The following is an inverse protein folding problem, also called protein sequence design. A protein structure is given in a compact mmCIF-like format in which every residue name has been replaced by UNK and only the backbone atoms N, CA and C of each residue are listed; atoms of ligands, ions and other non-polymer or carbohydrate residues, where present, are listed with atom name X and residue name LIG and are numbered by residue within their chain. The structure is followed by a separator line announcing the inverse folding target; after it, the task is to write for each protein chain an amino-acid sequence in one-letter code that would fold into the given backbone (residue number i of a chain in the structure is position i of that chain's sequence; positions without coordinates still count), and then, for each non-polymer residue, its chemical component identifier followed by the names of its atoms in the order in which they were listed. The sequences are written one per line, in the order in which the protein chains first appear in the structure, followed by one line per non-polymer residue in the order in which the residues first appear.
data_IF_966475075111
#
_entry.id   IF_966475075111
#
_cell.length_a   1.000
_cell.length_b   1.000
_cell.length_c   1.000
_cell.angle_alpha   90.00
_cell.angle_beta   90.00
_cell.angle_gamma   90.00
#
_symmetry.space_group_name_H-M   'P 1'
#
loop_
_entity.id
_entity.type
_entity.pdbx_description
1 polymer ?
#
# COMPACT_ATOMS: atom_id res chain seq x y z
N UNK A 1 64.73 6.73 -5.40
CA UNK A 1 64.73 5.63 -4.55
C UNK A 1 63.59 5.05 -4.06
N UNK A 2 63.08 3.81 -4.76
CA UNK A 2 61.55 3.33 -4.66
C UNK A 2 61.09 2.54 -3.54
N UNK A 3 59.95 2.74 -3.43
CA UNK A 3 59.24 1.89 -2.31
C UNK A 3 59.03 0.68 -2.58
N UNK A 4 58.77 -1.02 -1.90
CA UNK A 4 58.21 -1.41 -1.99
C UNK A 4 57.12 -2.03 -1.75
N UNK A 5 55.85 -2.61 -2.28
CA UNK A 5 54.67 -2.84 -2.19
C UNK A 5 54.35 -4.32 -1.35
N UNK A 6 53.42 -4.17 -0.06
CA UNK A 6 53.46 -5.41 0.52
C UNK A 6 52.05 -5.98 -0.25
N UNK A 7 52.49 -7.24 -0.26
CA UNK A 7 51.61 -8.77 -0.30
C UNK A 7 50.91 -9.17 0.31
N UNK A 8 49.62 -8.94 0.36
CA UNK A 8 48.34 -9.48 1.40
C UNK A 8 47.53 -10.61 1.17
N UNK A 9 48.41 -11.63 1.32
CA UNK A 9 48.63 -13.31 1.17
C UNK A 9 47.85 -13.59 3.13
N UNK A 10 46.64 -14.05 3.24
CA UNK A 10 46.40 -14.27 4.58
C UNK A 10 46.72 -15.56 4.53
N UNK A 11 47.37 -16.10 5.68
CA UNK A 11 47.38 -17.63 5.57
C UNK A 11 46.52 -18.13 6.86
N UNK A 12 45.86 -19.13 6.41
CA UNK A 12 44.76 -19.87 6.67
C UNK A 12 45.18 -20.85 8.23
N UNK A 13 44.31 -20.35 9.27
CA UNK A 13 45.04 -20.91 10.37
C UNK A 13 45.09 -22.65 10.71
N UNK A 14 45.48 -23.58 11.49
CA UNK A 14 45.35 -25.05 11.28
C UNK A 14 43.94 -25.46 11.28
N UNK A 15 43.02 -24.67 12.03
CA UNK A 15 41.34 -25.13 12.55
C UNK A 15 40.99 -24.97 11.44
N UNK A 16 41.36 -23.95 10.30
CA UNK A 16 40.66 -23.42 8.90
C UNK A 16 40.63 -24.64 7.94
N UNK A 17 41.86 -25.13 8.09
CA UNK A 17 42.47 -26.21 7.00
C UNK A 17 41.83 -27.23 7.57
N UNK A 18 41.69 -27.79 8.75
CA UNK A 18 41.05 -28.91 8.88
C UNK A 18 39.70 -28.65 8.75
N UNK A 19 38.64 -27.99 9.23
CA UNK A 19 37.33 -27.71 8.56
C UNK A 19 37.39 -27.77 6.93
N UNK A 20 38.05 -27.44 5.98
CA UNK A 20 38.32 -27.43 4.64
C UNK A 20 38.40 -28.85 4.37
N UNK A 21 39.20 -29.60 4.80
CA UNK A 21 39.57 -30.77 4.31
C UNK A 21 38.48 -32.12 5.34
N UNK A 22 37.81 -31.62 6.32
CA UNK A 22 36.17 -32.57 6.57
C UNK A 22 35.46 -31.93 5.52
N UNK A 23 35.26 -30.77 5.07
CA UNK A 23 34.06 -30.31 4.45
C UNK A 23 34.19 -31.08 2.67
N UNK A 24 35.78 -31.43 2.20
CA UNK A 24 36.08 -31.45 1.20
C UNK A 24 35.65 -33.28 1.22
N UNK A 25 36.43 -34.01 2.29
CA UNK A 25 35.90 -35.77 2.62
C UNK A 25 34.36 -35.80 2.48
N UNK A 26 33.18 -34.97 3.10
CA UNK A 26 32.00 -34.82 3.11
C UNK A 26 31.21 -34.88 1.65
N UNK A 27 32.02 -33.72 0.90
CA UNK A 27 32.08 -33.54 -0.64
C UNK A 27 32.14 -35.28 -1.50
N UNK A 28 32.78 -35.30 -0.83
CA UNK A 28 33.56 -36.89 -1.82
C UNK A 28 32.71 -38.26 -1.39
N UNK A 29 32.19 -38.35 -0.37
CA UNK A 29 31.03 -38.90 0.14
C UNK A 29 29.66 -39.25 -0.37
N UNK A 30 29.15 -37.99 -0.60
CA UNK A 30 28.32 -37.62 -1.11
C UNK A 30 28.66 -37.94 -2.53
N UNK A 31 29.60 -37.20 -3.46
CA UNK A 31 29.90 -37.96 -4.90
C UNK A 31 29.38 -39.40 -5.15
N UNK A 32 29.96 -40.09 -4.40
CA UNK A 32 29.78 -41.80 -4.22
C UNK A 32 28.62 -42.55 -4.00
N UNK A 33 28.14 -41.20 -3.03
CA UNK A 33 26.47 -42.23 -2.70
C UNK A 33 25.98 -41.86 -3.80
N UNK A 34 25.68 -40.85 -4.67
CA UNK A 34 24.96 -40.55 -5.78
C UNK A 34 25.79 -41.65 -7.08
N UNK A 35 27.31 -41.40 -7.17
CA UNK A 35 26.88 -42.89 -8.12
C UNK A 35 27.17 -44.47 -7.83
N UNK A 36 26.81 -44.61 -6.80
CA UNK A 36 26.20 -46.24 -5.86
C UNK A 36 24.88 -45.96 -6.44
N UNK A 37 24.20 -45.25 -6.71
CA UNK A 37 22.57 -45.08 -6.74
C UNK A 37 22.33 -45.18 -7.92
N UNK A 38 23.43 -45.17 -9.09
CA UNK A 38 22.95 -44.96 -10.60
C UNK A 38 23.56 -46.33 -11.19
N UNK A 39 23.69 -47.58 -10.78
CA UNK A 39 24.34 -48.77 -11.49
C UNK A 39 23.54 -49.75 -11.35
N UNK A 40 22.42 -49.62 -10.48
CA UNK A 40 21.38 -51.20 -10.57
C UNK A 40 19.97 -50.64 -11.34
N UNK A 41 20.34 -51.18 -12.52
CA UNK A 41 18.88 -51.39 -13.59
C UNK A 41 19.43 -52.83 -14.21
N UNK A 42 18.75 -54.24 -13.61
CA UNK A 42 18.68 -55.06 -14.40
C UNK A 42 17.46 -56.20 -14.23
N UNK A 43 16.75 -56.07 -14.96
CA UNK A 43 15.92 -57.30 -15.37
C UNK A 43 14.60 -58.31 -14.14
N UNK A 44 13.34 -57.52 -14.48
CA UNK A 44 12.52 -58.11 -13.99
C UNK A 44 10.64 -58.69 -14.69
N UNK A 45 10.80 -59.49 -14.81
CA UNK A 45 9.47 -59.86 -16.33
C UNK A 45 8.27 -59.60 -15.26
N UNK A 46 7.42 -59.23 -16.36
CA UNK A 46 5.46 -58.85 -16.39
C UNK A 46 5.05 -59.52 -15.09
N UNK A 47 4.34 -59.16 -14.30
CA UNK A 47 3.37 -59.42 -13.84
C UNK A 47 2.07 -58.43 -14.14
N UNK A 48 0.68 -59.14 -13.95
CA UNK A 48 -0.79 -58.66 -14.70
C UNK A 48 -1.18 -57.53 -13.69
N UNK A 49 -1.96 -57.01 -15.11
CA UNK A 49 -2.04 -55.43 -14.95
C UNK A 49 -3.61 -55.13 -13.81
N UNK A 50 -4.02 -56.23 -13.03
CA UNK A 50 -5.06 -56.09 -11.99
C UNK A 50 -4.97 -55.65 -10.72
N UNK A 51 -2.99 -55.61 -10.29
CA UNK A 51 -2.60 -55.57 -9.18
C UNK A 51 -1.91 -54.17 -8.74
N UNK A 52 -1.56 -53.43 -9.87
CA UNK A 52 -1.08 -51.81 -10.01
C UNK A 52 -2.32 -50.59 -9.07
N UNK A 53 -3.68 -51.24 -9.89
CA UNK A 53 -4.50 -49.99 -9.74
C UNK A 53 -4.88 -49.66 -7.88
N UNK A 54 -4.64 -51.13 -7.41
CA UNK A 54 -5.27 -50.90 -5.98
C UNK A 54 -4.29 -50.52 -4.58
N UNK A 55 -2.71 -50.54 -5.36
CA UNK A 55 -1.72 -49.91 -4.80
C UNK A 55 -1.59 -48.34 -4.60
N UNK A 56 -1.76 -47.74 -6.23
CA UNK A 56 -1.76 -46.56 -6.17
C UNK A 56 -3.53 -45.70 -5.72
N UNK A 57 -4.04 -46.15 -5.30
CA UNK A 57 -5.07 -44.99 -4.33
C UNK A 57 -4.49 -45.40 -2.69
N UNK A 58 -3.68 -45.94 -2.52
CA UNK A 58 -3.45 -46.19 -0.61
C UNK A 58 -2.19 -44.90 -0.41
N UNK A 59 -1.12 -44.52 -2.35
CA UNK A 59 -0.44 -44.26 -1.65
C UNK A 59 -0.26 -43.02 -1.81
N UNK A 60 -1.84 -42.84 -2.32
CA UNK A 60 -1.79 -40.96 -2.92
C UNK A 60 -2.39 -40.35 -1.79
N UNK A 61 -3.03 -41.61 -0.49
CA UNK A 61 -4.08 -40.43 0.60
C UNK A 61 -3.01 -40.40 1.43
N UNK A 62 -1.65 -41.34 1.67
CA UNK A 62 -0.72 -40.89 2.39
C UNK A 62 0.00 -39.93 2.05
N UNK A 63 0.18 -39.70 1.00
CA UNK A 63 1.10 -38.65 0.32
C UNK A 63 -0.04 -36.94 0.33
N UNK A 64 -0.91 -36.91 0.86
CA UNK A 64 -1.76 -35.73 0.70
C UNK A 64 -2.10 -35.67 2.32
N UNK A 65 -1.68 -36.66 3.56
CA UNK A 65 -1.50 -36.54 5.11
C UNK A 65 -0.64 -35.96 5.39
N UNK A 66 0.78 -36.29 4.60
CA UNK A 66 2.07 -35.84 5.29
C UNK A 66 2.65 -34.70 4.91
N UNK A 67 2.16 -33.52 4.08
CA UNK A 67 2.24 -32.47 3.47
C UNK A 67 1.58 -31.18 3.96
N UNK A 68 0.78 -30.88 5.16
CA UNK A 68 0.89 -29.93 6.08
C UNK A 68 1.89 -29.56 6.69
N UNK A 69 2.34 -28.54 6.84
CA UNK A 69 3.38 -27.73 7.39
C UNK A 69 2.94 -27.79 9.41
N UNK A 70 3.99 -28.00 9.79
CA UNK A 70 3.49 -28.35 11.53
C UNK A 70 3.27 -27.15 12.12
N UNK A 71 2.96 -26.09 11.70
CA UNK A 71 2.97 -25.22 11.90
C UNK A 71 1.38 -24.91 12.39
N UNK A 72 0.27 -25.80 11.46
CA UNK A 72 -1.50 -25.85 11.28
C UNK A 72 -1.39 -26.16 12.33
N UNK A 73 -1.33 -27.48 12.81
CA UNK A 73 -1.27 -28.81 14.19
C UNK A 73 -0.92 -27.90 15.01
N UNK A 74 0.13 -27.02 15.12
CA UNK A 74 0.07 -26.01 17.00
C UNK A 74 -0.47 -25.28 16.97
N UNK A 75 -1.33 -24.65 15.66
CA UNK A 75 -2.17 -23.73 15.92
C UNK A 75 -3.85 -24.65 16.33
N UNK A 76 -3.98 -25.16 15.80
CA UNK A 76 -5.16 -26.31 16.12
C UNK A 76 -5.06 -26.52 17.68
N UNK A 77 -4.07 -26.99 18.34
CA UNK A 77 -3.34 -27.44 19.47
C UNK A 77 -3.57 -26.66 20.49
N UNK A 78 -3.21 -24.98 20.24
CA UNK A 78 -3.15 -24.16 21.28
C UNK A 78 -4.48 -23.56 21.04
N UNK A 79 -5.35 -23.77 19.71
CA UNK A 79 -6.87 -23.12 19.89
C UNK A 79 -8.02 -24.32 20.86
N UNK A 80 -7.51 -25.62 20.51
CA UNK A 80 -8.47 -26.12 21.97
C UNK A 80 -8.28 -26.23 23.46
N UNK A 81 -6.70 -25.69 24.01
CA UNK A 81 -6.49 -25.58 25.14
C UNK A 81 -6.68 -24.39 26.04
N UNK A 82 -7.48 -23.32 25.12
CA UNK A 82 -8.55 -22.18 25.82
C UNK A 82 -9.49 -22.35 26.08
N UNK A 83 -10.47 -23.49 25.85
CA UNK A 83 -11.61 -23.24 26.59
C UNK A 83 -11.48 -23.84 27.82
N UNK A 84 -11.24 -23.08 29.34
CA UNK A 84 -11.44 -23.48 30.44
C UNK A 84 -12.92 -22.98 30.59
N UNK A 85 -13.84 -24.05 30.88
CA UNK A 85 -15.22 -23.49 31.55
C UNK A 85 -15.74 -22.00 32.15
N UNK A 86 -16.10 -22.21 31.72
CA UNK A 86 -17.82 -21.15 31.99
C UNK A 86 -17.28 -19.84 32.01
N UNK A 87 -17.75 -19.06 30.64
CA UNK A 87 -17.77 -17.96 30.22
C UNK A 87 -19.35 -17.28 30.32
N UNK A 88 -20.48 -16.68 30.73
CA UNK A 88 -21.22 -16.34 30.61
C UNK A 88 -21.38 -15.64 29.20
N UNK A 89 -21.99 -16.00 28.14
CA UNK A 89 -22.25 -15.57 26.75
C UNK A 89 -22.41 -13.93 26.94
N UNK A 90 -21.55 -13.23 27.29
CA UNK A 90 -22.20 -11.88 26.85
C UNK A 90 -22.59 -11.45 25.49
N UNK A 91 -24.01 -11.13 25.42
CA UNK A 91 -24.66 -10.61 24.49
C UNK A 91 -24.24 -9.32 23.30
N UNK A 92 -23.02 -9.02 23.50
CA UNK A 92 -21.52 -8.81 23.02
C UNK A 92 -22.22 -8.16 21.18
N UNK A 93 -22.22 -6.96 20.85
CA UNK A 93 -21.97 -6.93 19.56
C UNK A 93 -20.51 -7.67 18.97
N UNK A 94 -21.08 -7.40 17.35
CA UNK A 94 -19.40 -8.10 16.74
C UNK A 94 -18.60 -6.96 17.22
N UNK A 95 -17.41 -7.69 17.45
CA UNK A 95 -16.22 -7.09 18.00
C UNK A 95 -14.81 -7.22 16.99
N UNK A 96 -14.65 -6.44 15.66
CA UNK A 96 -13.88 -6.43 14.96
C UNK A 96 -13.09 -4.97 15.15
N UNK A 97 -11.87 -4.83 14.62
CA UNK A 97 -11.05 -3.47 14.44
C UNK A 97 -10.22 -3.39 12.87
N UNK A 98 -9.41 -2.78 12.64
CA UNK A 98 -8.53 -3.03 11.90
C UNK A 98 -7.46 -3.40 12.23
N UNK A 99 -6.58 -4.51 11.37
CA UNK A 99 -5.53 -5.05 11.60
C UNK A 99 -4.24 -3.78 11.74
N UNK A 100 -4.40 -2.77 10.76
CA UNK A 100 -3.67 -1.71 11.34
C UNK A 100 -3.92 -0.43 11.12
N UNK A 101 -3.33 0.23 11.18
CA UNK A 101 -3.87 2.22 11.83
C UNK A 101 -3.41 2.33 9.91
N UNK A 102 -3.15 1.97 9.20
CA UNK A 102 -3.26 2.52 7.85
C UNK A 102 -2.37 1.54 6.76
N UNK A 103 -2.36 2.05 5.52
CA UNK A 103 -1.59 1.56 4.23
C UNK A 103 -0.18 1.95 4.04
N UNK A 104 0.09 1.30 2.75
CA UNK A 104 1.40 1.74 2.22
C UNK A 104 2.99 1.55 3.38
N UNK A 105 3.90 1.85 2.87
CA UNK A 105 4.95 1.62 3.66
C UNK A 105 5.24 2.17 5.22
N UNK A 106 4.43 3.39 4.82
CA UNK A 106 4.47 4.54 6.14
C UNK A 106 3.29 3.95 7.37
N UNK A 107 2.87 2.85 6.83
CA UNK A 107 1.92 2.66 7.43
C UNK A 107 0.44 3.75 7.84
N UNK A 108 1.02 4.98 7.22
CA UNK A 108 0.03 6.29 7.85
C UNK A 108 -1.00 6.53 6.61
N UNK A 109 -1.19 5.91 5.43
CA UNK A 109 -2.09 5.81 4.46
C UNK A 109 -3.66 5.50 4.79
N UNK A 110 -4.72 6.14 5.10
CA UNK A 110 -5.78 6.12 5.95
C UNK A 110 -6.89 5.54 4.60
N UNK A 111 -6.61 5.95 3.29
CA UNK A 111 -7.38 5.24 2.45
C UNK A 111 -6.81 4.19 1.32
N UNK A 112 -7.69 3.46 1.12
CA UNK A 112 -7.86 2.40 0.29
C UNK A 112 -8.76 2.67 -0.68
N UNK A 113 -8.07 2.54 -2.33
CA UNK A 113 -8.49 3.12 -3.76
C UNK A 113 -9.24 1.97 -4.41
N UNK A 114 -9.97 1.85 -5.09
CA UNK A 114 -11.00 0.56 -5.76
C UNK A 114 -11.52 1.06 -6.88
N UNK A 115 -11.88 0.22 -7.79
CA UNK A 115 -12.82 0.43 -8.63
C UNK A 115 -14.58 -0.14 -8.24
N UNK A 116 -15.18 0.30 -9.18
CA UNK A 116 -16.64 0.06 -9.04
C UNK A 116 -16.46 -1.44 -8.94
N UNK A 117 -17.07 -2.22 -7.95
CA UNK A 117 -17.05 -3.74 -8.26
C UNK A 117 -15.85 -4.79 -7.57
N UNK A 118 -14.39 -3.82 -7.36
CA UNK A 118 -13.03 -4.54 -7.32
C UNK A 118 -13.52 -5.14 -5.88
N UNK A 119 -12.55 -6.15 -5.92
CA UNK A 119 -12.43 -6.82 -5.38
C UNK A 119 -10.95 -6.80 -4.46
N UNK A 120 -10.71 -5.90 -3.27
CA UNK A 120 -10.14 -5.45 -2.56
C UNK A 120 -9.84 -6.60 -1.11
N UNK A 121 -8.43 -6.46 -0.76
CA UNK A 121 -7.65 -6.71 0.59
C UNK A 121 -8.36 -5.87 1.70
N UNK A 122 -9.18 -6.12 2.93
CA UNK A 122 -9.14 -5.13 4.00
C UNK A 122 -8.59 -5.38 5.25
N UNK A 123 -7.50 -5.02 5.83
CA UNK A 123 -6.69 -5.70 7.10
C UNK A 123 -7.34 -5.70 8.02
N UNK A 124 -8.83 -7.06 8.36
CA UNK A 124 -9.14 -6.65 10.07
C UNK A 124 -8.10 -7.76 10.58
N UNK A 125 -8.34 -7.18 12.34
CA UNK A 125 -8.75 -8.03 13.50
C UNK A 125 -10.09 -8.42 13.79
N UNK A 126 -10.41 -10.00 14.21
CA UNK A 126 -11.79 -10.35 14.47
C UNK A 126 -11.38 -11.12 16.12
N UNK A 127 -12.18 -10.56 16.67
CA UNK A 127 -12.50 -10.84 18.22
C UNK A 127 -13.56 -12.09 18.40
N UNK A 128 -14.22 -12.62 17.67
CA UNK A 128 -14.97 -13.24 17.36
C UNK A 128 -15.15 -13.97 16.52
N UNK A 129 -16.13 -15.24 16.06
CA UNK A 129 -15.87 -16.28 15.38
C UNK A 129 -16.29 -15.82 13.54
N UNK A 130 -15.66 -15.93 12.87
CA UNK A 130 -16.27 -15.10 11.67
C UNK A 130 -17.10 -15.77 10.64
N UNK A 131 -17.62 -16.90 11.11
CA UNK A 131 -18.55 -18.41 10.32
C UNK A 131 -19.87 -17.26 10.48
N UNK A 132 -20.29 -16.56 11.94
CA UNK A 132 -21.87 -15.99 12.08
C UNK A 132 -21.73 -13.99 11.77
N UNK A 133 -20.58 -13.94 11.21
CA UNK A 133 -20.19 -12.27 10.77
C UNK A 133 -20.12 -12.13 9.49
N UNK A 134 -20.98 -11.09 9.07
CA UNK A 134 -21.15 -10.60 7.66
C UNK A 134 -20.68 -8.93 7.83
N UNK A 135 -19.87 -8.25 6.40
CA UNK A 135 -19.72 -6.68 6.49
C UNK A 135 -20.58 -6.41 5.33
N UNK A 136 -20.79 -5.26 5.13
CA UNK A 136 -21.45 -4.21 4.58
C UNK A 136 -21.14 -3.06 4.57
N UNK A 137 -20.76 -2.11 3.44
CA UNK A 137 -20.28 -1.16 3.22
C UNK A 137 -21.21 0.11 3.31
N UNK A 138 -20.65 0.68 4.22
CA UNK A 138 -21.61 2.33 4.32
C UNK A 138 -21.00 3.30 4.13
N UNK A 139 -21.81 4.49 3.71
CA UNK A 139 -21.37 5.43 3.33
C UNK A 139 -20.36 6.05 4.28
N UNK A 140 -19.28 6.48 3.96
CA UNK A 140 -18.96 7.70 5.21
C UNK A 140 -18.82 9.14 5.34
N UNK A 141 -20.35 9.48 4.58
CA UNK A 141 -21.25 10.44 5.07
C UNK A 141 -21.96 10.46 6.12
N UNK A 142 -22.57 9.41 6.40
CA UNK A 142 -23.85 9.26 6.99
C UNK A 142 -24.22 7.93 7.46
N UNK A 143 -23.59 7.32 7.29
CA UNK A 143 -23.71 5.96 7.43
C UNK A 143 -24.66 5.04 6.94
N UNK A 144 -25.63 5.52 5.66
CA UNK A 144 -26.42 5.21 5.33
C UNK A 144 -25.88 3.43 4.42
N UNK A 145 -26.79 2.36 4.15
CA UNK A 145 -26.20 1.50 3.88
C UNK A 145 -25.78 1.38 2.14
N UNK A 146 -24.97 0.95 1.67
CA UNK A 146 -24.27 1.13 0.26
C UNK A 146 -24.51 -0.14 -0.54
N UNK A 147 -24.89 -1.43 0.25
CA UNK A 147 -25.21 -2.48 -0.48
C UNK A 147 -25.47 -3.51 0.84
N UNK A 148 -26.18 -4.44 -0.03
CA UNK A 148 -26.32 -5.45 1.26
C UNK A 148 -25.24 -6.08 1.62
N UNK A 149 -25.62 -7.04 3.31
CA UNK A 149 -24.73 -7.28 3.54
C UNK A 149 -24.11 -8.52 3.19
N UNK A 150 -23.00 -9.00 3.23
CA UNK A 150 -22.00 -10.09 2.80
C UNK A 150 -21.30 -10.69 3.88
N UNK A 151 -21.70 -12.54 3.61
CA UNK A 151 -20.52 -13.26 4.57
C UNK A 151 -19.21 -12.28 4.64
N UNK A 152 -18.65 -12.72 5.93
CA UNK A 152 -17.28 -12.34 6.05
C UNK A 152 -16.30 -13.58 5.83
N UNK A 153 -16.03 -13.89 4.77
CA UNK A 153 -15.10 -15.63 4.72
C UNK A 153 -13.68 -14.90 4.61
N UNK A 154 -13.37 -14.08 4.67
CA UNK A 154 -11.51 -13.67 4.62
C UNK A 154 -11.24 -12.26 4.56
N UNK A 155 -10.28 -12.07 3.97
CA UNK A 155 -9.98 -10.18 4.51
C UNK A 155 -10.29 -9.84 2.64
N UNK A 156 -10.51 -10.73 1.88
CA UNK A 156 -11.18 -10.25 0.35
C UNK A 156 -12.37 -9.95 0.88
N UNK A 157 -13.04 -8.38 0.20
CA UNK A 157 -13.73 -7.85 0.19
C UNK A 157 -14.32 -7.15 -1.12
N UNK A 158 -15.62 -7.01 -2.11
CA UNK A 158 -16.01 -7.03 -2.93
C UNK A 158 -16.77 -5.14 -2.70
N UNK A 159 -15.91 -4.08 -3.20
CA UNK A 159 -16.01 -2.51 -3.49
C UNK A 159 -17.71 -2.46 -3.69
N UNK A 160 -18.24 -0.97 -3.01
CA UNK A 160 -19.19 -1.39 -3.90
C UNK A 160 -19.51 -1.08 -5.60
N UNK A 161 -20.72 -1.07 -5.95
CA UNK A 161 -20.82 -0.73 -7.27
C UNK A 161 -21.03 0.78 -7.56
N UNK A 162 -21.11 1.30 -7.17
CA UNK A 162 -21.13 3.07 -6.87
C UNK A 162 -20.04 3.68 -6.52
N UNK A 163 -19.62 4.54 -6.95
CA UNK A 163 -18.57 5.50 -6.58
C UNK A 163 -18.75 6.34 -4.90
N UNK A 164 -18.05 6.60 -4.73
CA UNK A 164 -17.91 7.60 -3.09
C UNK A 164 -17.06 6.80 -2.13
N UNK A 165 -17.16 7.32 -1.36
CA UNK A 165 -16.38 7.29 -0.01
C UNK A 165 -17.34 6.20 1.42
N UNK A 166 -16.43 4.94 1.57
CA UNK A 166 -17.13 4.23 2.19
C UNK A 166 -16.49 3.60 3.44
N UNK A 167 -17.41 3.47 4.75
CA UNK A 167 -16.51 2.97 5.97
C UNK A 167 -17.03 1.15 5.65
N UNK A 168 -16.07 0.43 6.23
CA UNK A 168 -16.69 -1.47 6.96
C UNK A 168 -17.70 -1.09 7.86
N UNK A 169 -19.06 -1.47 7.79
CA UNK A 169 -19.45 -1.71 9.14
C UNK A 169 -19.53 -3.71 9.07
N UNK A 170 -19.47 -4.09 9.87
CA UNK A 170 -19.54 -5.32 10.55
C UNK A 170 -20.11 -5.95 11.13
N UNK A 171 -21.26 -6.73 10.90
CA UNK A 171 -22.07 -7.24 11.31
C UNK A 171 -22.72 -8.65 12.09
N UNK A 172 -23.11 -9.16 13.13
CA UNK A 172 -23.85 -10.72 13.34
C UNK A 172 -24.57 -10.68 13.09
N UNK A 173 -25.02 -12.45 12.06
CA UNK A 173 -26.09 -12.72 11.16
C UNK A 173 -27.14 -13.33 12.24
N UNK A 174 -27.17 -13.75 13.25
CA UNK A 174 -27.90 -14.51 14.18
C UNK A 174 -28.90 -13.15 14.83
N UNK A 175 -28.32 -12.35 15.74
CA UNK A 175 -28.56 -11.30 16.58
C UNK A 175 -28.87 -9.85 17.35
N UNK A 176 -29.46 -9.81 15.42
CA UNK A 176 -29.97 -8.74 15.46
C UNK A 176 -29.08 -7.55 16.14
N UNK A 177 -27.78 -7.66 16.66
CA UNK A 177 -27.09 -6.80 17.17
C UNK A 177 -26.80 -5.35 16.44
N UNK A 178 -26.85 -4.30 16.85
CA UNK A 178 -26.12 -3.10 16.19
C UNK A 178 -24.54 -3.34 15.40
N UNK A 179 -24.53 -2.72 14.09
CA UNK A 179 -23.53 -2.74 13.08
C UNK A 179 -22.29 -2.24 13.48
N UNK A 180 -21.40 -2.86 13.68
CA UNK A 180 -19.92 -1.79 14.31
C UNK A 180 -19.41 -1.55 12.89
N UNK A 181 -19.14 -0.18 13.21
CA UNK A 181 -18.60 0.55 11.86
C UNK A 181 -17.34 0.87 11.65
N UNK A 182 -16.03 0.66 11.16
CA UNK A 182 -14.56 0.46 11.12
C UNK A 182 -14.76 1.72 10.35
N UNK A 183 -14.56 3.12 11.38
CA UNK A 183 -13.97 4.48 10.15
C UNK A 183 -12.63 4.74 10.04
N UNK A 184 -11.68 3.80 10.43
CA UNK A 184 -10.42 4.34 10.39
C UNK A 184 -9.77 3.93 9.92
N UNK A 185 -10.11 3.45 8.75
CA UNK A 185 -10.00 2.84 7.40
C UNK A 185 -10.90 3.83 6.14
N UNK A 186 -11.14 4.52 4.97
CA UNK A 186 -11.83 4.74 4.25
C UNK A 186 -11.75 3.69 2.89
N UNK A 187 -12.49 3.30 2.43
CA UNK A 187 -12.45 2.81 1.33
C UNK A 187 -13.22 3.92 0.26
N UNK A 188 -12.33 4.56 -0.92
CA UNK A 188 -12.93 5.49 -1.81
C UNK A 188 -12.81 4.30 -3.17
N UNK A 189 -14.06 4.13 -3.56
CA UNK A 189 -14.50 4.22 -4.80
C UNK A 189 -14.16 4.78 -6.25
N UNK A 190 -13.84 4.73 -6.66
CA UNK A 190 -13.21 5.88 -8.10
C UNK A 190 -14.59 5.94 -8.85
N UNK A 191 -14.88 7.50 -9.28
CA UNK A 191 -15.51 7.51 -10.37
C UNK A 191 -14.67 6.83 -11.56
N UNK A 192 -14.83 5.72 -12.35
CA UNK A 192 -14.13 5.62 -13.57
C UNK A 192 -13.65 6.57 -14.49
N UNK A 193 -12.38 6.51 -15.35
CA UNK A 193 -11.80 7.46 -15.87
C UNK A 193 -13.10 7.91 -17.08
N UNK A 194 -13.58 6.74 -18.06
CA UNK A 194 -14.32 6.35 -18.79
C UNK A 194 -15.73 7.03 -18.92
N UNK A 195 -15.85 7.51 -17.49
CA UNK A 195 -17.29 8.89 -17.16
C UNK A 195 -16.97 9.81 -17.66
N UNK A 196 -15.72 10.09 -18.09
CA UNK A 196 -15.58 11.53 -18.48
C UNK A 196 -15.98 11.96 -19.62
N UNK A 197 -17.03 12.69 -20.08
CA UNK A 197 -17.51 12.98 -21.48
C UNK A 197 -17.82 14.66 -21.68
N UNK A 198 -17.00 14.64 -23.12
CA UNK A 198 -16.46 16.22 -23.46
C UNK A 198 -15.63 16.99 -22.90
N UNK A 199 -14.98 16.21 -21.81
CA UNK A 199 -13.74 16.84 -20.96
C UNK A 199 -14.49 17.02 -19.46
N UNK A 200 -15.40 16.62 -18.79
CA UNK A 200 -16.39 16.60 -17.82
C UNK A 200 -17.01 15.72 -16.97
N UNK A 201 -16.54 15.43 -15.91
CA UNK A 201 -17.14 14.45 -14.85
C UNK A 201 -18.57 15.42 -14.20
N UNK A 202 -19.54 14.93 -14.24
CA UNK A 202 -20.93 15.10 -14.00
C UNK A 202 -21.20 16.69 -13.42
N UNK A 203 -20.72 17.46 -14.89
CA UNK A 203 -20.51 18.66 -14.74
C UNK A 203 -19.76 19.35 -14.36
N UNK A 204 -18.35 19.31 -13.80
CA UNK A 204 -17.23 19.42 -13.25
C UNK A 204 -16.47 19.32 -14.25
N UNK A 205 -15.60 20.69 -14.66
CA UNK A 205 -14.86 20.40 -15.38
C UNK A 205 -13.35 20.17 -15.49
N UNK A 206 -12.85 19.05 -16.04
CA UNK A 206 -11.67 18.70 -16.14
C UNK A 206 -10.85 19.01 -16.93
N UNK A 207 -11.38 19.31 -18.30
CA UNK A 207 -10.44 19.37 -19.27
C UNK A 207 -9.95 17.88 -20.09
N UNK A 208 -8.94 18.56 -21.02
CA UNK A 208 -8.80 17.02 -21.92
C UNK A 208 -7.11 17.23 -21.59
N UNK A 209 -6.58 15.76 -21.26
CA UNK A 209 -5.62 15.27 -20.74
C UNK A 209 -4.05 15.41 -22.14
N UNK A 210 -3.06 15.87 -21.85
CA UNK A 210 -2.06 15.67 -22.98
C UNK A 210 -2.41 14.09 -24.03
N UNK A 211 -2.50 13.91 -25.26
CA UNK A 211 -2.35 12.95 -26.01
C UNK A 211 -3.62 11.94 -25.83
N UNK A 212 -4.75 12.07 -24.73
CA UNK A 212 -5.35 11.52 -24.59
C UNK A 212 -6.63 10.61 -25.29
N UNK A 213 -6.56 11.28 -26.56
CA UNK A 213 -7.27 10.87 -27.63
C UNK A 213 -6.65 9.63 -28.34
N UNK A 214 -5.22 9.84 -28.10
CA UNK A 214 -3.89 8.89 -28.27
C UNK A 214 -3.52 7.53 -27.60
N UNK A 215 -4.29 7.34 -26.59
CA UNK A 215 -4.21 6.80 -25.96
C UNK A 215 -2.46 6.72 -25.15
N UNK A 216 -2.78 8.50 -24.62
CA UNK A 216 -1.60 9.11 -23.04
C UNK A 216 -1.83 8.46 -22.30
N UNK A 217 -1.38 8.85 -21.53
CA UNK A 217 -1.01 8.71 -19.91
C UNK A 217 -2.62 9.09 -19.23
N UNK A 218 -3.48 8.71 -18.14
CA UNK A 218 -4.36 9.41 -17.54
C UNK A 218 -4.68 8.69 -16.22
N UNK A 219 -5.23 8.81 -15.37
CA UNK A 219 -5.76 8.57 -14.21
C UNK A 219 -6.86 7.24 -14.80
N UNK A 220 -6.50 6.38 -13.30
CA UNK A 220 -7.67 5.21 -14.09
C UNK A 220 -9.45 5.38 -13.38
N UNK A 221 -9.20 6.76 -12.33
CA UNK A 221 -10.66 7.15 -12.42
C UNK A 221 -10.43 8.50 -10.73
N UNK A 222 -11.30 8.95 -10.80
CA UNK A 222 -11.41 10.06 -9.67
C UNK A 222 -12.23 9.99 -8.38
N UNK A 223 -11.88 10.35 -7.47
CA UNK A 223 -12.07 10.59 -6.11
C UNK A 223 -13.31 11.41 -5.95
N UNK A 224 -14.33 11.11 -5.76
CA UNK A 224 -15.90 12.14 -5.41
C UNK A 224 -15.33 13.24 -4.43
N UNK A 225 -15.73 14.05 -4.84
CA UNK A 225 -15.35 15.72 -3.43
C UNK A 225 -16.82 15.95 -3.07
N UNK A 226 -17.24 15.97 -2.55
CA UNK A 226 -18.20 16.74 -1.96
C UNK A 226 -18.20 17.88 -0.42
N UNK A 227 -18.77 18.38 -0.20
CA UNK A 227 -18.97 19.55 0.88
C UNK A 227 -18.83 18.72 2.15
N UNK A 228 -19.08 17.44 1.93
CA UNK A 228 -19.52 16.61 3.33
C UNK A 228 -18.59 16.12 3.77
N UNK A 229 -17.58 15.79 2.23
CA UNK A 229 -16.51 14.69 2.86
C UNK A 229 -15.00 15.29 2.62
N UNK A 230 -15.31 16.49 2.09
CA UNK A 230 -13.71 17.18 1.60
C UNK A 230 -12.64 17.13 2.98
N UNK A 231 -13.26 17.24 4.31
CA UNK A 231 -12.62 17.30 5.43
C UNK A 231 -11.88 15.22 5.63
N UNK A 232 -12.44 14.55 4.93
CA UNK A 232 -12.29 13.15 4.82
C UNK A 232 -10.34 12.89 4.98
N UNK A 233 -9.52 11.83 5.62
CA UNK A 233 -8.01 12.38 6.09
C UNK A 233 -7.41 11.06 4.97
N UNK A 234 -7.24 11.23 3.93
CA UNK A 234 -6.89 10.02 3.34
C UNK A 234 -5.06 9.61 3.80
N UNK A 235 -4.66 10.34 4.65
CA UNK A 235 -3.43 9.99 6.10
C UNK A 235 -3.28 10.86 6.95
N UNK A 236 -2.50 10.40 7.87
CA UNK A 236 -2.34 11.00 9.20
C UNK A 236 -1.72 12.67 8.78
N UNK A 237 -1.50 13.15 8.18
CA UNK A 237 -0.97 14.10 7.72
C UNK A 237 -1.94 14.97 6.67
N UNK A 238 -2.60 14.13 6.20
CA UNK A 238 -2.93 14.63 4.62
C UNK A 238 -4.92 14.28 4.47
N UNK A 239 -5.56 15.56 3.75
CA UNK A 239 -6.61 15.25 3.68
C UNK A 239 -6.94 15.16 2.06
N UNK A 240 -8.92 15.08 1.81
CA UNK A 240 -9.04 15.26 0.36
C UNK A 240 -9.19 16.44 0.12
N UNK A 241 -9.27 17.28 0.69
CA UNK A 241 -9.33 18.97 0.61
C UNK A 241 -8.02 19.33 0.05
N UNK A 242 -6.75 18.21 0.38
CA UNK A 242 -5.43 19.23 -0.07
C UNK A 242 -5.32 18.95 -1.96
N UNK A 243 -5.87 17.75 -1.89
CA UNK A 243 -6.13 17.00 -3.38
C UNK A 243 -7.01 17.83 -4.40
N UNK A 244 -7.85 18.46 -3.63
CA UNK A 244 -8.79 19.15 -4.55
C UNK A 244 -8.22 20.37 -5.87
N UNK A 245 -8.62 20.83 -6.74
CA UNK A 245 -8.07 21.75 -7.45
C UNK A 245 -8.95 23.12 -7.08
N UNK A 246 -7.97 23.94 -7.05
CA UNK A 246 -7.82 25.49 -6.55
C UNK A 246 -8.87 26.26 -7.75
N UNK A 247 -9.33 26.03 -8.13
CA UNK A 247 -10.01 26.96 -9.60
C UNK A 247 -11.74 27.46 -8.96
N UNK A 248 -11.91 27.74 -9.83
CA UNK A 248 -13.33 28.88 -9.62
C UNK A 248 -14.32 28.33 -9.89
N UNK A 249 -14.68 27.04 -9.90
CA UNK A 249 -15.66 26.24 -10.51
C UNK A 249 -16.75 26.34 -9.10
N UNK A 250 -17.63 26.83 -9.33
CA UNK A 250 -18.81 26.06 -7.66
C UNK A 250 -19.72 25.01 -8.27
N UNK A 251 -19.25 24.47 -9.02
CA UNK A 251 -20.30 23.06 -9.23
C UNK A 251 -19.81 22.00 -8.11
N UNK A 252 -20.40 21.47 -7.62
CA UNK A 252 -20.13 20.12 -7.18
C UNK A 252 -21.47 19.28 -7.26
N UNK A 253 -20.77 17.97 -7.66
CA UNK A 253 -19.26 17.49 -6.58
C UNK A 253 -17.96 17.78 -7.71
N UNK A 254 -16.96 17.81 -6.75
CA UNK A 254 -15.72 17.75 -7.24
C UNK A 254 -14.79 16.81 -7.11
N UNK A 255 -13.96 16.85 -8.59
CA UNK A 255 -12.90 15.12 -8.93
C UNK A 255 -11.69 15.60 -8.94
N UNK A 256 -11.00 14.41 -8.04
CA UNK A 256 -9.96 14.70 -8.29
C UNK A 256 -8.83 13.23 -7.94
N UNK A 257 -7.82 12.74 -9.08
CA UNK A 257 -7.12 12.04 -8.81
C UNK A 257 -6.29 12.15 -8.27
N UNK A 258 -6.00 10.89 -6.77
CA UNK A 258 -4.96 10.83 -6.49
C UNK A 258 -4.44 9.17 -5.84
N UNK A 259 -3.25 9.56 -6.23
CA UNK A 259 -2.06 8.34 -6.42
C UNK A 259 -1.95 7.72 -4.49
N UNK A 260 -2.18 6.88 -4.09
CA UNK A 260 -1.95 6.05 -2.89
C UNK A 260 -0.79 5.74 -2.93
N UNK A 261 0.45 6.17 -3.74
CA UNK A 261 2.07 5.72 -4.08
C UNK A 261 2.34 7.44 -3.44
N UNK A 262 1.92 8.59 -4.13
CA UNK A 262 2.16 9.57 -3.49
C UNK A 262 2.03 9.89 -2.09
N UNK A 263 0.62 9.68 -1.79
CA UNK A 263 0.09 9.82 -0.10
C UNK A 263 1.19 8.80 0.57
N UNK A 264 1.73 7.70 0.31
CA UNK A 264 2.76 6.99 1.13
C UNK A 264 4.14 7.68 1.17
N UNK A 265 4.33 8.27 -0.04
CA UNK A 265 5.50 9.19 -0.19
C UNK A 265 5.82 10.24 0.73
N UNK A 266 4.73 11.24 0.90
CA UNK A 266 4.79 12.01 1.82
C UNK A 266 4.83 12.03 2.95
N UNK A 267 3.78 10.95 3.36
CA UNK A 267 4.10 10.45 5.03
C UNK A 267 6.03 9.74 4.82
N UNK A 268 6.36 8.95 4.77
CA UNK A 268 7.38 8.80 4.54
C UNK A 268 8.56 10.40 4.31
N UNK A 269 8.26 11.00 3.93
CA UNK A 269 9.11 12.37 3.78
C UNK A 269 8.69 12.80 4.71
N UNK A 270 7.18 13.14 5.59
CA UNK A 270 7.38 13.71 6.88
C UNK A 270 7.65 13.15 7.90
N UNK A 271 8.18 11.40 7.78
CA UNK A 271 8.69 10.44 8.75
C UNK A 271 10.47 10.97 8.63
N UNK A 272 11.17 11.30 7.74
CA UNK A 272 12.38 11.71 7.65
C UNK A 272 12.25 12.95 8.17
N UNK A 273 11.61 14.13 7.64
CA UNK A 273 11.49 15.15 8.53
C UNK A 273 12.15 15.31 9.74
N UNK A 274 10.91 14.43 10.51
CA UNK A 274 10.92 14.63 11.86
C UNK A 274 11.78 13.71 12.41
N UNK A 275 12.78 12.93 11.25
CA UNK A 275 13.88 11.96 11.87
C UNK A 275 15.58 13.18 11.31
N UNK A 276 15.45 14.23 10.61
CA UNK A 276 16.23 15.30 10.30
C UNK A 276 16.28 16.10 11.75
N UNK A 277 14.95 16.68 11.97
CA UNK A 277 14.49 17.73 13.37
C UNK A 277 15.00 17.21 14.57
N UNK A 278 15.16 15.53 14.40
CA UNK A 278 15.38 14.86 16.15
C UNK A 278 13.60 14.94 16.67
N UNK A 279 12.69 15.18 16.22
CA UNK A 279 11.35 14.53 16.63
C UNK A 279 11.26 13.18 16.88
N UNK A 280 10.65 12.84 17.50
CA UNK A 280 10.00 11.47 17.84
C UNK A 280 8.88 11.07 17.74
N UNK A 281 7.95 12.20 17.28
CA UNK A 281 6.54 11.78 17.14
C UNK A 281 6.69 12.97 15.52
N UNK A 282 6.39 12.41 14.60
CA UNK A 282 6.27 12.61 13.41
C UNK A 282 5.43 13.20 13.23
N UNK A 283 3.92 12.96 13.52
CA UNK A 283 2.56 13.56 13.78
C UNK A 283 2.55 15.20 14.25
N UNK A 284 4.07 15.86 14.26
CA UNK A 284 3.86 16.95 15.27
C UNK A 284 4.12 17.73 13.89
N UNK A 285 4.74 17.54 13.07
CA UNK A 285 5.56 18.11 11.49
C UNK A 285 4.04 18.45 10.81
N UNK A 286 3.69 19.81 10.59
CA UNK A 286 2.80 20.47 10.22
C UNK A 286 3.12 20.37 8.46
N UNK A 287 2.37 20.01 7.56
CA UNK A 287 2.27 20.07 6.02
C UNK A 287 1.25 20.93 5.79
N UNK A 288 1.70 21.75 5.04
CA UNK A 288 1.41 23.09 3.71
C UNK A 288 1.13 22.24 3.10
N UNK A 289 -0.10 22.00 2.10
CA UNK A 289 -0.34 21.72 0.72
C UNK A 289 -0.76 22.37 -0.02
N UNK A 290 0.12 23.54 -0.88
CA UNK A 290 -0.28 24.33 -1.68
C UNK A 290 -1.07 23.92 -3.36
N UNK A 291 -0.60 22.51 -3.69
CA UNK A 291 -1.90 22.25 -4.52
C UNK A 291 -0.93 20.57 -4.48
N UNK A 292 -2.57 19.83 -4.34
CA UNK A 292 -2.03 18.48 -4.97
C UNK A 292 -2.49 18.02 -6.83
N UNK A 293 -3.99 17.57 -6.62
CA UNK A 293 -4.50 17.22 -7.87
C UNK A 293 -4.73 18.57 -8.78
N UNK A 294 -4.93 18.99 -10.53
CA UNK A 294 -4.71 19.89 -10.85
C UNK A 294 -5.78 19.41 -11.96
N UNK A 295 -6.95 20.18 -12.31
CA UNK A 295 -7.70 19.31 -13.87
C UNK A 295 -6.70 20.26 -14.71
N UNK A 296 -6.44 19.24 -15.93
CA UNK A 296 -5.90 20.05 -17.09
C UNK A 296 -6.46 21.13 -17.03
N UNK A 297 -7.77 21.46 -16.95
CA UNK A 297 -8.30 23.04 -17.49
C UNK A 297 -7.82 24.18 -16.87
N UNK A 298 -7.44 23.56 -14.94
CA UNK A 298 -6.81 24.83 -14.80
C UNK A 298 -5.23 24.42 -14.60
N UNK A 299 -4.52 23.59 -15.16
CA UNK A 299 -3.62 23.28 -14.92
C UNK A 299 -2.72 24.43 -16.09
N UNK A 300 -3.49 24.55 -17.50
CA UNK A 300 -3.52 25.86 -18.13
C UNK A 300 -3.35 26.46 -18.22
N UNK A 301 -4.19 27.23 -17.11
CA UNK A 301 -4.18 28.45 -16.54
C UNK A 301 -3.01 28.98 -15.36
N UNK A 302 -2.30 28.00 -15.05
CA UNK A 302 -1.33 27.85 -14.11
C UNK A 302 0.10 28.62 -14.85
N UNK A 303 0.92 29.89 -14.50
CA UNK A 303 1.65 30.43 -14.93
C UNK A 303 2.77 29.46 -15.34
N UNK A 304 3.57 29.04 -16.26
CA UNK A 304 5.02 28.25 -16.15
C UNK A 304 4.57 26.84 -16.38
N UNK A 305 3.41 26.41 -15.79
CA UNK A 305 3.10 24.83 -15.64
C UNK A 305 3.01 23.95 -16.59
N UNK A 306 4.04 22.87 -16.63
CA UNK A 306 3.90 21.90 -18.01
C UNK A 306 2.36 21.71 -18.53
N UNK A 307 2.53 21.62 -19.61
CA UNK A 307 1.52 20.77 -20.40
C UNK A 307 0.79 19.64 -19.84
N UNK A 308 2.39 18.48 -19.78
CA UNK A 308 1.99 17.38 -19.11
C UNK A 308 2.54 17.41 -17.78
N UNK A 309 2.31 18.46 -16.85
CA UNK A 309 2.46 18.29 -15.39
C UNK A 309 1.86 17.13 -14.52
N UNK A 310 2.62 16.67 -13.79
CA UNK A 310 2.40 15.38 -12.58
C UNK A 310 0.97 15.33 -12.33
N UNK A 311 0.82 16.55 -11.46
CA UNK A 311 -0.73 17.18 -11.00
C UNK A 311 -1.83 16.88 -11.37
N UNK A 312 -1.70 16.62 -12.77
CA UNK A 312 -2.53 16.37 -13.37
C UNK A 312 -3.54 14.26 -12.97
N UNK A 313 -2.38 13.99 -12.80
CA UNK A 313 -2.19 12.76 -13.02
C UNK A 313 -2.22 12.19 -11.05
N UNK A 314 -2.99 13.57 -10.67
CA UNK A 314 -2.70 12.40 -9.26
C UNK A 314 -1.82 12.25 -8.80
N UNK A 315 -0.41 12.06 -9.08
CA UNK A 315 0.98 11.43 -8.51
C UNK A 315 1.63 12.86 -7.97
N UNK A 316 1.31 13.86 -7.81
CA UNK A 316 2.18 15.20 -7.60
C UNK A 316 1.19 16.23 -6.31
N UNK A 317 2.35 16.71 -5.76
CA UNK A 317 2.03 17.44 -4.49
C UNK A 317 2.72 18.48 -4.55
N UNK A 318 2.64 19.95 -4.38
CA UNK A 318 3.66 21.33 -4.11
C UNK A 318 3.52 21.55 -2.52
N UNK A 319 4.30 21.31 -1.27
CA UNK A 319 4.61 20.94 -0.16
C UNK A 319 5.27 22.05 0.23
N UNK A 320 4.82 22.62 1.75
CA UNK A 320 6.05 23.80 2.27
C UNK A 320 5.56 22.77 3.98
N UNK A 321 7.04 22.61 4.48
CA UNK A 321 7.56 22.23 5.93
C UNK A 321 8.25 23.05 6.41
N UNK A 322 7.75 23.13 7.82
CA UNK A 322 8.94 24.09 8.72
C UNK A 322 10.07 22.71 9.10
N UNK A 323 11.08 22.56 8.56
CA UNK A 323 11.87 21.31 8.39
C UNK A 323 12.73 21.43 9.72
N UNK A 324 13.34 22.69 9.99
CA UNK A 324 14.06 22.88 11.30
C UNK A 324 13.16 23.31 12.60
N UNK A 325 12.58 23.63 11.99
CA UNK A 325 11.51 23.84 13.25
C UNK A 325 11.19 25.35 14.16
N UNK A 326 12.23 26.13 13.42
CA UNK A 326 12.12 27.74 13.62
C UNK A 326 10.58 28.38 13.74
N UNK A 327 9.72 27.99 12.99
CA UNK A 327 8.01 28.47 12.81
C UNK A 327 8.22 29.55 11.82
N UNK A 328 9.12 29.13 10.77
CA UNK A 328 9.14 29.82 9.57
C UNK A 328 9.51 28.99 8.47
N UNK A 329 8.67 29.41 6.92
CA UNK A 329 8.99 28.65 6.20
C UNK A 329 10.49 28.90 4.84
N UNK A 330 11.41 28.39 4.92
CA UNK A 330 12.26 29.12 4.29
C UNK A 330 13.29 28.53 3.43
N UNK A 331 13.90 29.13 2.77
CA UNK A 331 14.68 27.89 0.99
C UNK A 331 15.55 26.96 1.92
N UNK A 332 15.84 27.36 3.50
CA UNK A 332 16.42 26.39 4.09
C UNK A 332 15.63 24.77 4.36
N UNK A 333 14.33 25.13 4.50
CA UNK A 333 13.82 23.97 4.73
C UNK A 333 13.19 23.36 3.59
N UNK A 334 12.61 23.89 2.81
CA UNK A 334 12.62 23.26 1.55
C UNK A 334 13.80 22.53 0.50
N UNK A 335 15.25 23.22 1.18
CA UNK A 335 16.25 21.80 0.65
C UNK A 335 16.57 21.04 1.63
N UNK A 336 16.27 21.23 2.82
CA UNK A 336 15.94 20.05 4.12
C UNK A 336 14.47 18.93 3.67
N UNK A 337 13.42 19.48 3.23
CA UNK A 337 12.66 18.66 2.81
C UNK A 337 12.86 17.80 1.55
N UNK A 338 13.63 18.72 0.40
CA UNK A 338 14.33 17.79 -0.62
C UNK A 338 15.50 16.75 -0.46
N UNK A 339 16.09 16.87 0.50
CA UNK A 339 16.40 15.83 0.97
C UNK A 339 16.31 15.16 1.55
N UNK A 340 15.19 15.31 1.77
CA UNK A 340 14.12 13.80 2.98
C UNK A 340 13.80 13.60 1.66
N UNK A 341 13.24 13.66 0.91
CA UNK A 341 12.78 12.97 -0.48
C UNK A 341 14.03 12.17 -0.96
N UNK A 342 15.05 12.42 -1.27
CA UNK A 342 16.01 11.81 -1.69
C UNK A 342 16.41 10.68 -1.21
N UNK A 343 16.72 10.76 0.52
CA UNK A 343 16.53 9.85 1.24
C UNK A 343 15.44 8.77 1.54
N UNK A 344 13.85 9.24 1.25
CA UNK A 344 13.13 8.38 0.68
C UNK A 344 13.37 7.36 -0.05
N UNK A 345 13.64 7.99 -1.51
CA UNK A 345 13.39 7.71 -2.59
C UNK A 345 14.88 6.63 -2.76
N UNK A 346 16.20 6.59 -1.98
CA UNK A 346 16.91 6.20 -2.03
C UNK A 346 16.88 4.45 -1.18
N UNK A 347 15.86 4.42 -0.16
CA UNK A 347 15.18 3.46 0.64
C UNK A 347 14.17 2.78 -0.13
N UNK A 348 13.64 3.59 -1.13
CA UNK A 348 12.08 2.85 -1.71
C UNK A 348 12.32 3.54 -2.86
N UNK A 349 12.71 2.56 -3.86
CA UNK A 349 13.19 3.00 -5.37
C UNK A 349 11.84 2.71 -5.97
N UNK A 350 10.92 2.31 -5.65
CA UNK A 350 9.61 1.96 -6.16
C UNK A 350 8.91 3.39 -6.14
N UNK A 351 9.06 3.68 -5.32
CA UNK A 351 8.86 6.08 -4.76
C UNK A 351 9.36 6.82 -5.51
N UNK A 352 10.20 6.51 -6.21
CA UNK A 352 10.80 7.54 -7.12
C UNK A 352 9.76 8.19 -8.40
N UNK A 353 10.27 9.97 -7.92
CA UNK A 353 10.01 10.74 -9.02
C UNK A 353 10.79 12.09 -9.31
N UNK A 354 9.74 13.14 -9.41
CA UNK A 354 10.46 14.22 -10.04
C UNK A 354 10.19 14.92 -8.56
N UNK A 355 11.20 15.54 -8.21
CA UNK A 355 11.62 16.63 -7.30
C UNK A 355 11.88 17.97 -7.62
N UNK A 356 11.30 18.96 -7.65
CA UNK A 356 11.43 20.10 -7.88
C UNK A 356 11.39 21.26 -6.74
N UNK A 357 12.91 22.41 -6.57
CA UNK A 357 12.57 23.00 -5.07
C UNK A 357 12.31 24.78 -5.52
N UNK A 358 11.41 24.86 -5.19
CA UNK A 358 10.94 26.94 -5.55
C UNK A 358 10.97 27.62 -4.29
N UNK A 359 12.46 28.50 -4.50
CA UNK A 359 12.43 28.93 -2.95
C UNK A 359 12.80 30.67 -3.99
N UNK A 360 12.68 31.44 -4.66
CA UNK A 360 12.30 32.88 -5.66
C UNK A 360 11.80 33.50 -4.70
N UNK A 361 11.78 34.80 -4.56
CA UNK A 361 11.44 35.52 -4.16
C UNK A 361 9.57 36.01 -4.74
N UNK A 362 9.63 35.62 -5.89
CA UNK A 362 8.41 35.26 -6.65
C UNK A 362 7.43 34.30 -5.85
N UNK A 363 7.75 33.41 -5.17
CA UNK A 363 6.57 33.01 -4.51
C UNK A 363 6.81 33.14 -3.00
N UNK A 364 5.22 33.29 -1.91
CA UNK A 364 4.79 33.78 -1.37
C UNK A 364 5.40 33.06 0.24
N UNK A 365 4.96 31.61 -0.61
CA UNK A 365 6.05 30.48 0.37
C UNK A 365 6.60 29.47 -0.24
N UNK A 366 7.90 29.46 -0.01
CA UNK A 366 9.17 28.52 -0.67
C UNK A 366 8.46 26.91 -0.43
N UNK A 367 8.50 26.45 -1.56
CA UNK A 367 7.99 24.74 -1.41
C UNK A 367 8.72 23.63 -2.09
N UNK A 368 8.46 22.80 -2.17
CA UNK A 368 8.93 21.77 -2.92
C UNK A 368 7.92 20.83 -3.68
N UNK A 369 8.38 20.28 -4.67
CA UNK A 369 7.22 19.90 -5.93
C UNK A 369 7.50 18.22 -5.56
N UNK A 370 6.86 17.41 -5.28
CA UNK A 370 7.07 16.14 -4.58
C UNK A 370 6.31 15.18 -6.18
N UNK A 371 6.73 14.20 -6.56
CA UNK A 371 5.58 13.35 -7.46
C UNK A 371 6.11 11.68 -7.25
N UNK A 372 5.62 11.30 -7.82
CA UNK A 372 6.10 9.56 -7.39
C UNK A 372 5.80 8.89 -9.17
N UNK A 373 6.39 9.57 -10.04
CA UNK A 373 5.72 9.38 -11.60
C UNK A 373 6.42 7.91 -11.92
N UNK A 374 7.42 7.11 -11.34
CA UNK A 374 8.22 6.41 -11.36
C UNK A 374 9.60 6.36 -12.08
N UNK A 375 9.70 7.69 -12.38
CA UNK A 375 11.19 8.08 -13.13
C UNK A 375 11.84 9.63 -12.82
N UNK A 376 13.08 9.52 -12.59
CA UNK A 376 13.53 10.33 -11.32
C UNK A 376 14.03 11.85 -12.58
N UNK A 377 13.64 13.17 -11.71
CA UNK A 377 13.43 13.73 -12.17
C UNK A 377 13.76 15.17 -11.15
N UNK A 378 14.74 15.92 -11.64
CA UNK A 378 15.36 17.44 -10.45
C UNK A 378 15.32 18.34 -11.15
N UNK A 379 14.84 19.64 -10.78
CA UNK A 379 14.67 21.18 -11.20
C UNK A 379 14.71 21.70 -9.95
N UNK A 380 15.09 23.32 -10.13
CA UNK A 380 15.00 24.28 -9.51
C UNK A 380 13.80 25.76 -10.21
N UNK A 381 13.21 26.27 -9.63
CA UNK A 381 12.46 26.98 -10.06
C UNK A 381 12.16 28.14 -9.80
#
# INVERSE_FOLDING_TARGET
MTEPASDGSRRLTMFELARLEEARRRAAEVDVAVRRSASTTRDVRRPSWMLLGALLCVAATAVLRLLRPVEELAAERRYEREIGAGAEVELGGPTATSARPGYGKSGNVLVRVAMPGQIIEYPLTLRSDPVHLAYQWVRASDSSQADAPRPLGGPAMVAPAQPGLYHLAVLARTTGATPQVLGDITLAVLVPFSQKMAGQVNGYRIGSYPFERFGGERPIGFLEVDRRNVDVPLTRHLRLADFVTHDEQSVWPKYAAVSPRLLDKLELVVDEVARIRGVTDPLRIEVDVHSGFRTPLHNSSVEGAALNSRHQYGDAADVAIDADGDGRLTAFDSRLVALAAEMVEKRNPDLVGGLGVYVSPKYRTPYVHIDARGKRARWWG
#
